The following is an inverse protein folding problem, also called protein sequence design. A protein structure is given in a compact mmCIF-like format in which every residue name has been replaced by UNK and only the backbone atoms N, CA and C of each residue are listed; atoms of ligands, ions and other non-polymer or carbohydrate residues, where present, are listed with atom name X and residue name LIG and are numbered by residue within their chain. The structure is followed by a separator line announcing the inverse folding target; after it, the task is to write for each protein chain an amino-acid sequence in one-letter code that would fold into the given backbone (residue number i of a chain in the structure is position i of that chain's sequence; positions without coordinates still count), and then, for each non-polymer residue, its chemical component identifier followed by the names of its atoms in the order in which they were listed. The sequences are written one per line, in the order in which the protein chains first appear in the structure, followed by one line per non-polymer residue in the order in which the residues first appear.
data_IF_567339622670
#
_entry.id   IF_567339622670
#
_cell.length_a   1.000
_cell.length_b   1.000
_cell.length_c   1.000
_cell.angle_alpha   90.00
_cell.angle_beta   90.00
_cell.angle_gamma   90.00
#
_symmetry.space_group_name_H-M   'P 1'
#
loop_
_entity.id
_entity.type
_entity.pdbx_description
1 polymer ?
#
# COMPACT_ATOMS: atom_id res chain seq x y z
N UNK A 1 -7.14 30.42 6.82
CA UNK A 1 -8.12 30.40 7.10
C UNK A 1 -8.65 29.29 7.92
N UNK A 2 -9.44 29.70 8.92
CA UNK A 2 -9.79 28.82 10.32
C UNK A 2 -10.98 28.79 9.62
N UNK A 3 -11.83 27.15 9.32
CA UNK A 3 -12.65 26.68 8.74
C UNK A 3 -13.55 26.70 10.26
N UNK A 4 -15.15 26.47 10.11
CA UNK A 4 -15.92 26.39 11.04
C UNK A 4 -15.94 25.39 11.99
N UNK A 5 -16.09 24.91 13.65
CA UNK A 5 -15.74 23.59 14.23
C UNK A 5 -17.31 22.42 13.52
N UNK A 6 -18.19 22.88 13.23
CA UNK A 6 -18.98 22.43 12.33
C UNK A 6 -18.67 21.71 11.31
N UNK A 7 -17.97 22.56 10.24
CA UNK A 7 -17.54 21.64 8.84
C UNK A 7 -16.24 20.98 9.60
N UNK A 8 -15.29 21.30 10.44
CA UNK A 8 -14.64 20.15 10.47
C UNK A 8 -15.27 18.97 11.25
N UNK A 9 -15.99 18.95 11.82
CA UNK A 9 -17.31 17.73 12.23
C UNK A 9 -17.27 16.74 11.24
N UNK A 10 -18.57 17.69 10.70
CA UNK A 10 -19.10 17.49 9.19
C UNK A 10 -18.10 16.42 8.60
N UNK A 11 -17.17 17.26 7.65
CA UNK A 11 -16.04 16.37 7.01
C UNK A 11 -15.01 15.09 7.63
N UNK A 12 -14.89 15.46 8.81
CA UNK A 12 -14.53 14.13 9.88
C UNK A 12 -15.69 12.57 9.73
N UNK A 13 -16.93 13.17 9.69
CA UNK A 13 -18.07 12.32 9.09
C UNK A 13 -18.23 11.66 7.69
N UNK A 14 -17.97 12.37 7.16
CA UNK A 14 -17.24 12.30 5.52
C UNK A 14 -16.17 11.34 5.51
N UNK A 15 -14.76 11.48 5.81
CA UNK A 15 -13.93 11.06 6.00
C UNK A 15 -14.18 9.12 6.48
N UNK A 16 -15.09 8.83 7.31
CA UNK A 16 -15.10 8.18 7.67
C UNK A 16 -15.98 6.95 6.65
N UNK A 17 -16.84 7.98 5.57
CA UNK A 17 -17.09 7.29 4.73
C UNK A 17 -16.39 7.22 3.82
N UNK A 18 -15.10 7.97 3.22
CA UNK A 18 -13.97 7.55 2.42
C UNK A 18 -13.43 6.29 3.02
N UNK A 19 -12.99 6.32 4.04
CA UNK A 19 -12.56 4.77 5.00
C UNK A 19 -13.50 3.64 4.16
N UNK A 20 -15.13 3.72 4.50
CA UNK A 20 -15.84 2.51 3.95
C UNK A 20 -15.20 2.71 2.38
N UNK A 21 -15.02 3.51 1.71
CA UNK A 21 -14.91 3.43 0.23
C UNK A 21 -13.71 2.55 0.24
N UNK A 22 -12.90 3.05 0.38
CA UNK A 22 -11.19 2.59 1.02
C UNK A 22 -11.31 1.14 0.92
N UNK A 23 -12.15 0.51 2.12
CA UNK A 23 -12.11 -0.96 2.97
C UNK A 23 -12.66 -1.85 1.74
N UNK A 24 -13.69 -1.30 0.88
CA UNK A 24 -14.74 -2.35 -0.30
C UNK A 24 -13.48 -1.73 -1.60
N UNK A 25 -12.48 -1.10 -1.60
CA UNK A 25 -11.62 -1.08 -2.86
C UNK A 25 -11.88 -0.46 -3.56
N UNK A 26 -12.61 0.81 -3.22
CA UNK A 26 -13.58 1.89 -4.17
C UNK A 26 -12.53 2.67 -3.96
N UNK A 27 -11.96 3.88 -5.31
CA UNK A 27 -11.45 5.50 -4.75
C UNK A 27 -12.07 5.82 -3.43
N UNK A 28 -11.33 5.98 -2.38
CA UNK A 28 -11.75 6.77 -0.79
C UNK A 28 -12.66 7.86 -1.07
N UNK A 29 -13.78 8.39 -1.48
CA UNK A 29 -14.01 9.82 -1.36
C UNK A 29 -15.44 9.14 -0.38
N UNK A 30 -15.73 10.12 0.66
CA UNK A 30 -16.72 10.04 1.08
C UNK A 30 -17.69 11.33 1.33
N UNK A 31 -18.96 11.31 1.40
CA UNK A 31 -20.02 12.37 1.53
C UNK A 31 -21.01 12.27 2.57
N UNK A 32 -21.33 13.20 3.39
CA UNK A 32 -22.57 13.70 3.90
C UNK A 32 -23.61 14.92 3.69
N UNK A 33 -24.75 14.49 3.40
CA UNK A 33 -25.71 15.57 3.50
C UNK A 33 -25.90 15.93 5.22
N UNK A 34 -26.26 16.83 5.63
CA UNK A 34 -26.74 18.05 6.32
C UNK A 34 -27.85 18.97 6.31
N UNK A 35 -28.71 18.98 7.30
CA UNK A 35 -29.67 19.45 7.10
C UNK A 35 -30.34 19.84 8.76
N UNK A 36 -30.19 21.39 9.45
CA UNK A 36 -30.14 21.81 10.47
C UNK A 36 -29.45 20.94 11.52
N UNK A 37 -28.81 21.39 10.87
CA UNK A 37 -27.32 20.84 11.52
C UNK A 37 -27.20 18.78 12.18
N UNK A 38 -28.15 18.76 11.57
CA UNK A 38 -28.63 17.11 11.62
C UNK A 38 -28.04 15.96 10.07
N UNK A 39 -27.43 14.93 10.49
CA UNK A 39 -27.03 14.37 8.89
C UNK A 39 -28.21 13.45 8.79
N UNK A 40 -28.59 13.83 7.49
CA UNK A 40 -30.23 13.17 7.16
C UNK A 40 -29.66 12.28 6.04
N UNK A 41 -28.04 12.17 5.65
CA UNK A 41 -27.76 10.89 4.62
C UNK A 41 -26.04 10.93 4.46
N UNK A 42 -25.96 9.74 4.55
CA UNK A 42 -23.84 9.26 3.99
C UNK A 42 -24.36 8.75 2.68
N UNK A 43 -23.18 8.82 1.89
CA UNK A 43 -22.43 8.14 0.78
C UNK A 43 -21.33 7.94 0.62
N UNK A 44 -20.57 7.25 0.16
CA UNK A 44 -19.31 6.46 -0.45
C UNK A 44 -19.48 6.40 -1.91
N UNK A 45 -18.18 6.69 -2.24
CA UNK A 45 -17.80 5.90 -3.81
C UNK A 45 -18.09 4.43 -3.61
N UNK A 46 -19.13 4.04 -4.86
CA UNK A 46 -19.02 2.41 -5.33
C UNK A 46 -19.27 2.57 -6.57
N UNK A 47 -18.18 2.62 -7.58
CA UNK A 47 -18.77 2.15 -9.21
C UNK A 47 -18.69 1.06 -9.71
N UNK A 48 -17.18 0.45 -8.90
CA UNK A 48 -16.57 -0.81 -9.24
C UNK A 48 -17.99 -2.04 -8.53
N UNK A 49 -18.08 -1.60 -7.24
CA UNK A 49 -19.07 -2.64 -6.67
C UNK A 49 -20.65 -2.20 -6.72
N UNK A 50 -21.43 -1.57 -7.55
CA UNK A 50 -22.40 -1.26 -7.83
C UNK A 50 -22.39 -1.32 -9.71
N UNK A 51 -21.35 -1.48 -10.50
CA UNK A 51 -21.15 -1.56 -11.85
C UNK A 51 -22.14 0.03 -12.55
N UNK A 52 -21.46 1.28 -11.64
CA UNK A 52 -22.69 2.23 -11.80
C UNK A 52 -21.46 3.41 -12.09
N UNK A 53 -21.51 3.59 -12.89
CA UNK A 53 -20.50 4.84 -13.05
C UNK A 53 -20.70 5.92 -12.72
N UNK A 54 -22.08 6.35 -12.24
CA UNK A 54 -22.78 7.84 -11.37
C UNK A 54 -22.70 7.02 -10.12
N UNK A 55 -22.04 6.11 -9.62
CA UNK A 55 -22.01 6.29 -7.97
C UNK A 55 -20.92 6.97 -7.59
N UNK A 56 -20.71 7.90 -7.66
CA UNK A 56 -19.83 8.48 -6.65
C UNK A 56 -21.01 9.04 -5.21
N UNK A 57 -19.36 9.28 -4.69
CA UNK A 57 -19.74 9.68 -3.04
C UNK A 57 -21.32 10.36 -2.93
N UNK A 58 -21.33 11.57 -4.04
CA UNK A 58 -21.92 12.91 -3.90
C UNK A 58 -23.54 12.47 -4.45
N UNK A 59 -23.04 11.63 -5.17
CA UNK A 59 -24.67 11.39 -5.62
C UNK A 59 -25.11 10.13 -5.42
N UNK A 60 -24.73 9.49 -4.40
CA UNK A 60 -25.00 8.13 -3.72
C UNK A 60 -25.38 9.32 -2.40
N UNK A 61 -24.89 10.11 -1.90
CA UNK A 61 -25.52 10.98 -0.52
C UNK A 61 -26.74 11.70 -1.04
N UNK A 62 -26.63 12.48 -1.97
CA UNK A 62 -27.79 12.97 -2.46
C UNK A 62 -28.98 12.15 -2.93
N UNK A 63 -28.91 10.77 -3.48
CA UNK A 63 -30.29 9.99 -3.17
C UNK A 63 -30.81 9.51 -2.23
N UNK A 64 -29.62 9.32 -1.04
CA UNK A 64 -30.53 8.79 -0.24
C UNK A 64 -31.23 9.86 0.99
N UNK A 65 -30.22 11.53 0.74
CA UNK A 65 -31.25 12.16 1.28
C UNK A 65 -32.68 12.54 0.54
N UNK A 66 -32.45 12.66 -0.82
CA UNK A 66 -33.79 12.67 -1.40
C UNK A 66 -34.95 11.96 -1.40
N UNK A 67 -34.17 10.59 -1.14
CA UNK A 67 -35.39 9.74 -0.42
C UNK A 67 -36.31 9.65 0.88
N UNK A 68 -35.29 10.03 2.21
CA UNK A 68 -35.40 10.80 3.45
C UNK A 68 -36.03 11.92 3.31
N UNK A 69 -36.05 12.95 2.86
CA UNK A 69 -36.82 13.76 2.30
C UNK A 69 -38.15 13.54 1.79
N UNK A 70 -38.28 12.62 0.96
CA UNK A 70 -38.93 11.92 -0.50
C UNK A 70 -39.02 13.79 -1.44
N UNK A 71 -37.98 14.01 -1.27
CA UNK A 71 -38.42 15.10 -2.93
C UNK A 71 -36.62 15.36 -3.29
N UNK A 72 -37.07 15.41 -4.56
CA UNK A 72 -35.38 15.51 -5.31
C UNK A 72 -35.11 17.32 -5.14
N UNK A 73 -35.50 17.64 -4.24
CA UNK A 73 -34.82 19.33 -3.92
C UNK A 73 -34.60 19.04 -2.31
N UNK A 74 -33.06 19.29 -2.54
CA UNK A 74 -32.45 19.22 -1.31
C UNK A 74 -32.32 20.86 -0.57
N UNK A 75 -32.74 21.60 -0.37
CA UNK A 75 -33.69 23.13 0.08
C UNK A 75 -32.55 22.88 1.11
N UNK A 76 -32.19 23.77 1.82
CA UNK A 76 -31.44 24.35 3.01
C UNK A 76 -30.48 23.05 2.94
N UNK A 77 -30.36 22.05 2.62
CA UNK A 77 -29.28 21.28 2.90
C UNK A 77 -27.76 21.65 2.50
N UNK A 78 -26.52 21.43 3.41
CA UNK A 78 -25.01 21.55 3.13
C UNK A 78 -24.56 19.40 2.40
N UNK A 79 -23.54 19.69 1.33
CA UNK A 79 -23.40 18.51 1.33
C UNK A 79 -22.05 18.87 1.55
N UNK A 80 -21.18 17.93 2.49
CA UNK A 80 -19.52 17.59 2.58
C UNK A 80 -19.61 16.67 1.94
N UNK A 81 -18.07 16.83 1.42
CA UNK A 81 -17.52 15.36 -0.09
C UNK A 81 -16.08 16.05 0.67
N UNK A 82 -15.46 14.58 0.72
CA UNK A 82 -13.80 14.39 0.86
C UNK A 82 -13.34 15.35 -0.12
N UNK A 83 -13.19 15.10 -1.36
CA UNK A 83 -12.68 15.73 -2.91
C UNK A 83 -13.43 16.77 -3.24
N UNK A 84 -13.11 17.58 -4.23
CA UNK A 84 -13.27 18.57 -4.78
C UNK A 84 -14.38 17.84 -6.02
N UNK A 85 -16.00 17.93 -6.29
CA UNK A 85 -16.58 17.10 -7.23
C UNK A 85 -16.54 17.36 -8.53
N UNK A 86 -16.62 16.64 -9.38
CA UNK A 86 -16.26 16.22 -10.32
C UNK A 86 -17.32 17.27 -11.39
N UNK A 87 -17.85 17.43 -12.30
CA UNK A 87 -18.74 18.21 -13.34
C UNK A 87 -19.89 17.41 -13.01
N UNK A 88 -19.64 16.17 -13.13
CA UNK A 88 -21.52 15.38 -12.47
C UNK A 88 -21.61 16.00 -11.42
N UNK A 89 -20.80 15.61 -10.30
CA UNK A 89 -21.83 15.76 -9.07
C UNK A 89 -21.81 17.15 -8.85
N UNK A 90 -20.93 17.73 -9.51
CA UNK A 90 -21.50 19.40 -8.87
C UNK A 90 -22.84 19.67 -10.39
N UNK A 91 -22.87 19.29 -11.10
CA UNK A 91 -24.37 19.93 -11.92
C UNK A 91 -25.50 18.67 -11.42
N UNK A 92 -25.64 17.59 -10.71
CA UNK A 92 -26.29 17.05 -9.86
C UNK A 92 -26.64 17.82 -8.19
N UNK A 93 -25.50 18.70 -7.61
CA UNK A 93 -25.85 19.30 -6.81
C UNK A 93 -26.92 20.72 -6.88
N UNK A 94 -26.37 21.13 -7.82
CA UNK A 94 -27.12 22.10 -8.59
C UNK A 94 -28.78 22.00 -8.86
N UNK A 95 -28.88 20.86 -9.44
CA UNK A 95 -30.05 20.17 -10.03
C UNK A 95 -31.21 19.53 -8.62
N UNK A 96 -30.34 19.38 -7.83
CA UNK A 96 -30.97 18.99 -5.97
C UNK A 96 -31.07 20.17 -5.20
N UNK A 97 -30.31 21.38 -6.25
CA UNK A 97 -30.85 22.66 -5.23
C UNK A 97 -29.87 22.95 -3.65
N UNK A 98 -28.86 22.51 -3.80
CA UNK A 98 -28.21 22.23 -2.13
C UNK A 98 -28.14 24.15 -2.44
N UNK A 99 -27.67 24.44 -0.76
CA UNK A 99 -27.51 25.57 -0.04
C UNK A 99 -26.05 26.01 -0.12
N UNK A 100 -25.28 24.69 0.30
CA UNK A 100 -24.24 25.18 0.35
C UNK A 100 -23.26 23.41 0.02
N UNK A 101 -22.36 23.53 -0.50
CA UNK A 101 -21.16 22.73 -1.01
C UNK A 101 -20.12 22.98 -0.41
N UNK A 102 -19.65 21.97 0.71
CA UNK A 102 -18.54 22.22 1.44
C UNK A 102 -17.31 20.78 1.06
N UNK A 103 -16.20 21.05 0.40
CA UNK A 103 -14.64 19.96 0.18
C UNK A 103 -14.21 20.25 0.71
N UNK A 104 -13.25 18.73 0.99
CA UNK A 104 -11.58 18.47 1.59
C UNK A 104 -10.54 19.37 0.66
N UNK A 105 -10.21 18.26 0.21
CA UNK A 105 -9.11 18.32 -1.24
C UNK A 105 -9.41 18.84 -2.29
N UNK A 106 -8.93 19.55 -2.88
CA UNK A 106 -9.09 19.80 -4.68
C UNK A 106 -8.64 19.04 -4.96
N UNK A 107 -9.07 18.60 -6.20
CA UNK A 107 -9.31 17.91 -7.83
C UNK A 107 -8.62 18.42 -8.88
N UNK A 108 -6.93 18.98 -9.17
CA UNK A 108 -6.52 19.59 -9.95
C UNK A 108 -6.79 19.15 -11.60
N UNK A 109 -7.11 17.81 -11.39
CA UNK A 109 -7.21 16.84 -13.20
C UNK A 109 -8.85 17.07 -13.55
N UNK A 110 -9.75 17.27 -12.46
CA UNK A 110 -11.42 17.13 -13.01
C UNK A 110 -12.09 17.71 -11.99
N UNK A 111 -11.53 18.72 -11.36
CA UNK A 111 -12.16 19.47 -9.90
C UNK A 111 -13.22 20.67 -11.36
N UNK A 112 -14.69 20.08 -10.38
CA UNK A 112 -15.70 21.31 -10.95
C UNK A 112 -16.26 22.43 -9.80
N UNK A 113 -15.66 22.95 -9.27
CA UNK A 113 -15.48 23.56 -8.30
C UNK A 113 -14.79 24.82 -7.85
N UNK A 114 -13.72 24.62 -8.78
CA UNK A 114 -12.30 25.89 -8.99
C UNK A 114 -11.51 25.52 -9.29
N UNK A 115 -11.21 23.96 -9.97
CA UNK A 115 -9.96 23.26 -10.50
C UNK A 115 -9.52 23.45 -11.74
N UNK A 116 -10.50 22.24 -12.16
CA UNK A 116 -10.35 22.91 -13.73
C UNK A 116 -11.57 23.26 -14.57
N UNK A 117 -12.98 23.40 -13.79
CA UNK A 117 -14.02 24.06 -13.65
C UNK A 117 -14.77 24.98 -12.72
N UNK A 118 -15.18 25.94 -12.77
CA UNK A 118 -16.17 26.18 -11.79
C UNK A 118 -17.59 26.52 -12.23
N UNK A 119 -18.24 25.15 -11.50
CA UNK A 119 -19.72 25.22 -12.09
C UNK A 119 -20.40 26.00 -11.59
N UNK A 120 -20.38 26.42 -10.20
CA UNK A 120 -20.93 27.01 -9.24
C UNK A 120 -20.84 28.16 -9.40
N UNK A 121 -19.55 29.33 -10.24
CA UNK A 121 -19.81 30.33 -10.83
C UNK A 121 -20.18 31.01 -11.89
N UNK A 122 -21.13 30.07 -12.64
CA UNK A 122 -21.71 30.69 -13.50
C UNK A 122 -23.11 31.24 -13.41
N UNK A 123 -22.94 32.53 -13.36
CA UNK A 123 -24.56 33.00 -13.07
C UNK A 123 -25.35 32.57 -14.11
N UNK A 124 -25.69 32.13 -15.15
CA UNK A 124 -26.76 32.06 -16.07
C UNK A 124 -27.27 30.62 -15.72
N UNK A 125 -26.68 29.84 -14.64
CA UNK A 125 -27.11 28.94 -13.74
C UNK A 125 -28.24 29.12 -13.12
N UNK A 126 -29.50 28.90 -12.94
CA UNK A 126 -30.79 28.99 -12.22
C UNK A 126 -30.72 29.06 -10.62
N UNK A 127 -30.03 27.77 -10.00
CA UNK A 127 -29.89 27.76 -8.94
C UNK A 127 -28.08 28.01 -9.01
N UNK A 128 -28.26 28.89 -7.32
CA UNK A 128 -27.12 29.30 -7.04
C UNK A 128 -26.51 28.82 -5.63
N UNK A 129 -25.37 27.55 -5.27
CA UNK A 129 -24.93 26.93 -4.13
C UNK A 129 -23.58 27.63 -3.93
N UNK A 130 -23.60 28.17 -2.58
CA UNK A 130 -22.30 28.30 -1.91
C UNK A 130 -21.37 27.58 -1.62
N UNK A 131 -20.12 27.68 -2.14
CA UNK A 131 -19.16 26.96 -2.07
C UNK A 131 -17.78 27.10 -1.15
N UNK A 132 -17.40 26.04 -0.50
CA UNK A 132 -16.48 26.13 0.66
C UNK A 132 -15.12 25.41 0.40
N UNK A 133 -14.16 25.34 -0.22
CA UNK A 133 -12.86 24.19 -0.48
C UNK A 133 -12.01 24.22 0.76
N UNK A 134 -11.44 23.19 1.24
CA UNK A 134 -10.24 23.20 1.74
C UNK A 134 -10.43 22.93 3.09
N UNK A 135 -11.44 22.08 4.09
CA UNK A 135 -11.83 21.47 5.22
C UNK A 135 -11.23 20.51 5.15
N UNK A 136 -10.36 20.08 6.61
CA UNK A 136 -9.48 19.06 6.26
C UNK A 136 -9.21 18.40 5.09
N UNK A 137 -8.37 19.40 4.37
CA UNK A 137 -7.80 19.09 3.04
C UNK A 137 -6.34 17.65 3.10
N UNK A 138 -5.59 18.13 4.20
CA UNK A 138 -4.56 17.50 4.49
C UNK A 138 -4.57 16.08 4.46
N UNK A 139 -6.19 15.77 5.27
CA UNK A 139 -6.33 14.65 5.76
C UNK A 139 -6.76 13.90 4.79
N UNK A 140 -8.01 14.92 4.41
CA UNK A 140 -8.77 14.35 2.89
C UNK A 140 -7.52 13.88 1.45
N UNK A 141 -6.95 14.89 1.36
CA UNK A 141 -5.46 14.08 0.12
C UNK A 141 -5.34 12.66 0.95
N UNK A 142 -4.80 12.91 2.12
CA UNK A 142 -3.89 11.59 2.90
C UNK A 142 -4.06 10.07 2.86
N UNK A 143 -5.50 9.89 2.81
CA UNK A 143 -6.62 8.92 2.56
C UNK A 143 -6.03 8.46 0.85
N UNK A 144 -6.58 9.54 0.34
CA UNK A 144 -6.24 9.03 -1.42
C UNK A 144 -4.99 8.52 -1.77
N UNK A 145 -4.34 9.32 -1.40
CA UNK A 145 -2.64 9.18 -1.66
C UNK A 145 -2.28 7.50 -0.64
N UNK A 146 -2.66 7.08 0.27
CA UNK A 146 -2.33 6.07 0.87
C UNK A 146 -2.79 4.85 0.24
N UNK A 147 -4.28 5.22 -0.29
CA UNK A 147 -4.84 3.90 -1.19
C UNK A 147 -4.15 3.67 -2.76
N UNK A 148 -4.02 4.83 -3.77
CA UNK A 148 -3.23 4.59 -4.52
C UNK A 148 -1.72 3.99 -4.55
N UNK A 149 -1.44 4.73 -3.51
CA UNK A 149 0.63 3.79 -2.79
C UNK A 149 -0.07 2.45 -2.62
N UNK A 150 -0.85 2.12 -2.07
CA UNK A 150 -1.53 0.54 -1.77
C UNK A 150 -1.62 -0.32 -3.06
N UNK A 151 -2.69 0.34 -3.93
CA UNK A 151 -2.41 -0.21 -5.22
C UNK A 151 -1.10 -0.37 -6.26
N UNK A 152 -0.75 0.61 -6.46
CA UNK A 152 0.78 0.96 -7.13
C UNK A 152 1.78 -0.56 -6.59
N UNK A 153 1.95 -0.54 -4.64
CA UNK A 153 2.62 -1.66 -4.46
C UNK A 153 2.44 -2.91 -5.39
N UNK A 154 0.79 -3.22 -4.97
CA UNK A 154 -0.31 -4.29 -5.40
C UNK A 154 0.29 -4.74 -6.81
N UNK A 155 -0.30 -3.40 -7.52
CA UNK A 155 0.34 -3.71 -8.90
C UNK A 155 1.72 -4.06 -9.49
N UNK A 156 2.98 -3.43 -8.59
CA UNK A 156 4.33 -3.41 -8.95
C UNK A 156 3.92 -5.18 -8.49
N UNK A 157 3.49 -5.96 -7.75
CA UNK A 157 3.54 -7.19 -7.37
C UNK A 157 2.60 -8.22 -8.50
N UNK A 158 1.80 -7.45 -9.13
CA UNK A 158 1.38 -8.58 -10.36
C UNK A 158 1.93 -8.49 -11.34
N UNK A 159 3.05 -7.54 -11.72
CA UNK A 159 3.33 -7.57 -13.13
C UNK A 159 4.51 -8.12 -13.62
N UNK A 160 5.21 -9.41 -12.98
CA UNK A 160 6.11 -10.57 -13.18
C UNK A 160 5.23 -11.79 -13.12
N UNK A 161 5.01 -12.28 -14.45
CA UNK A 161 3.85 -13.47 -14.73
C UNK A 161 5.04 -14.43 -13.43
N UNK A 162 3.89 -15.24 -12.59
CA UNK A 162 4.41 -15.99 -11.84
C UNK A 162 4.74 -17.82 -12.96
N UNK A 163 6.17 -18.41 -12.99
CA UNK A 163 6.12 -19.30 -13.34
C UNK A 163 5.12 -20.47 -12.73
N UNK A 164 5.08 -21.21 -13.99
CA UNK A 164 4.69 -22.55 -13.80
C UNK A 164 4.82 -23.62 -12.01
N UNK A 165 6.32 -23.70 -12.29
CA UNK A 165 6.80 -24.51 -10.71
C UNK A 165 7.04 -23.56 -9.77
N UNK A 166 6.42 -21.77 -9.75
CA UNK A 166 6.67 -21.01 -8.70
C UNK A 166 5.33 -20.85 -7.82
N UNK A 167 5.35 -20.87 -6.34
CA UNK A 167 4.15 -19.89 -5.91
C UNK A 167 4.31 -18.49 -5.23
N UNK A 168 3.58 -17.95 -5.74
CA UNK A 168 3.70 -16.40 -4.76
C UNK A 168 2.96 -15.90 -4.39
N UNK A 169 3.16 -16.02 -2.54
CA UNK A 169 2.25 -15.89 -1.66
C UNK A 169 0.73 -14.70 -1.97
N UNK A 170 -0.53 -14.99 -1.56
CA UNK A 170 -1.27 -14.18 -1.79
C UNK A 170 -1.37 -12.92 -1.17
N UNK A 171 -1.70 -11.68 -1.12
CA UNK A 171 -1.54 -10.54 -0.25
C UNK A 171 -2.83 -10.71 0.82
N UNK A 172 -4.28 -11.67 0.67
CA UNK A 172 -5.14 -11.66 1.60
C UNK A 172 -4.12 -12.65 2.84
N UNK A 173 -2.91 -13.27 2.69
CA UNK A 173 -2.17 -14.09 3.43
C UNK A 173 -1.74 -12.89 4.74
N UNK A 174 -1.74 -11.48 4.01
CA UNK A 174 -1.50 -10.14 5.31
C UNK A 174 -1.83 -9.41 5.33
N UNK A 175 -3.57 -9.74 4.98
CA UNK A 175 -4.54 -9.26 5.57
C UNK A 175 -4.59 -8.82 7.14
N UNK A 176 -4.64 -7.37 7.60
CA UNK A 176 -4.30 -7.01 9.36
C UNK A 176 -3.32 -7.18 9.72
N UNK A 177 -2.11 -7.89 9.01
CA UNK A 177 -0.90 -7.71 9.62
C UNK A 177 0.16 -6.20 9.76
N UNK A 178 0.68 -5.73 10.28
CA UNK A 178 1.73 -4.46 9.97
C UNK A 178 2.98 -5.33 9.19
N UNK A 179 2.31 -5.12 8.04
CA UNK A 179 3.90 -4.82 6.88
C UNK A 179 3.75 -3.81 5.96
N UNK A 180 5.38 -3.48 6.03
CA UNK A 180 5.35 -1.82 5.60
C UNK A 180 5.64 -1.81 3.50
N UNK A 181 4.38 -2.14 3.30
CA UNK A 181 4.76 -2.65 1.68
C UNK A 181 4.70 -1.05 0.98
N UNK A 182 4.69 -0.13 1.54
CA UNK A 182 5.36 0.61 0.96
C UNK A 182 6.65 0.97 0.84
N UNK A 183 7.77 0.31 1.48
CA UNK A 183 9.00 0.20 1.13
C UNK A 183 9.41 -1.60 0.45
N UNK A 184 8.14 -1.44 0.13
CA UNK A 184 8.36 -3.39 -0.84
C UNK A 184 8.76 -2.49 -2.49
N UNK A 185 10.20 -3.27 -2.61
CA UNK A 185 10.67 -3.68 -4.16
C UNK A 185 10.73 -4.52 -4.56
N UNK A 186 11.09 -4.61 -5.98
CA UNK A 186 10.91 -6.02 -6.56
C UNK A 186 11.56 -6.27 -7.60
N UNK A 187 12.13 -7.49 -8.45
CA UNK A 187 13.00 -7.72 -9.28
C UNK A 187 12.62 -8.90 -9.64
N UNK A 188 12.87 -8.92 -11.30
CA UNK A 188 12.99 -10.46 -11.94
C UNK A 188 13.97 -10.71 -12.93
N UNK A 189 14.73 -9.24 -12.99
CA UNK A 189 15.78 -8.64 -14.41
C UNK A 189 17.24 -9.24 -14.28
N UNK A 190 17.30 -9.88 -12.94
CA UNK A 190 18.41 -10.78 -12.42
C UNK A 190 18.69 -12.11 -13.06
N UNK A 191 19.72 -12.40 -14.15
CA UNK A 191 20.10 -13.45 -14.72
C UNK A 191 19.64 -14.58 -14.04
N UNK A 192 20.26 -14.60 -12.61
CA UNK A 192 19.81 -16.06 -11.87
C UNK A 192 18.69 -16.44 -11.23
N UNK A 193 17.34 -14.93 -11.53
CA UNK A 193 16.35 -15.43 -11.51
C UNK A 193 15.30 -16.48 -12.29
N UNK A 194 15.88 -16.47 -13.33
CA UNK A 194 15.11 -16.72 -14.55
C UNK A 194 14.23 -16.66 -14.67
N UNK A 195 13.61 -15.60 -14.43
CA UNK A 195 12.09 -15.11 -14.47
C UNK A 195 11.56 -14.75 -13.01
N UNK A 196 11.78 -15.60 -12.17
CA UNK A 196 11.26 -15.53 -11.21
C UNK A 196 11.27 -14.05 -9.90
N UNK A 197 10.20 -13.59 -9.36
CA UNK A 197 10.65 -12.75 -8.37
C UNK A 197 11.36 -12.70 -7.31
N UNK A 198 11.89 -11.47 -7.45
CA UNK A 198 12.78 -11.11 -5.73
C UNK A 198 12.07 -10.05 -5.09
N UNK A 199 11.96 -10.32 -3.86
CA UNK A 199 11.56 -9.10 -2.93
C UNK A 199 12.73 -8.50 -1.86
N UNK A 200 12.34 -7.49 -1.87
CA UNK A 200 13.47 -6.99 -0.70
C UNK A 200 12.31 -5.59 -0.01
N UNK A 201 12.75 -5.22 1.17
CA UNK A 201 12.10 -3.80 1.48
C UNK A 201 13.53 -2.63 1.69
N UNK A 202 13.03 -1.46 1.24
CA UNK A 202 13.90 -0.80 0.82
C UNK A 202 13.30 0.57 2.12
N UNK A 203 14.09 1.17 2.47
CA UNK A 203 13.73 2.10 3.77
C UNK A 203 14.21 3.83 3.02
N UNK A 204 15.25 3.54 1.84
CA UNK A 204 15.89 4.76 1.38
C UNK A 204 14.86 5.73 0.37
N UNK A 205 14.83 6.87 0.76
CA UNK A 205 13.78 7.63 -0.09
C UNK A 205 14.24 8.16 -1.51
N UNK A 206 15.57 8.22 -1.92
CA UNK A 206 15.79 9.05 -2.88
C UNK A 206 16.92 7.58 -3.48
N UNK A 207 17.17 7.09 -3.30
CA UNK A 207 18.36 5.82 -3.89
C UNK A 207 19.76 6.11 -3.74
N UNK A 208 19.97 7.44 -2.96
CA UNK A 208 21.18 7.93 -3.22
C UNK A 208 22.27 7.46 -2.16
N UNK A 209 22.20 7.17 -0.98
CA UNK A 209 22.79 6.50 0.03
C UNK A 209 23.23 4.90 0.01
N UNK A 210 24.33 4.76 0.44
CA UNK A 210 24.83 3.42 0.55
C UNK A 210 24.14 2.40 1.67
N UNK A 211 23.38 1.43 1.46
CA UNK A 211 22.39 0.81 2.32
C UNK A 211 23.77 -0.34 3.18
N UNK A 212 22.90 -0.48 4.28
CA UNK A 212 23.17 -2.27 5.05
C UNK A 212 22.46 -2.57 4.40
N UNK A 213 23.28 -3.78 4.09
CA UNK A 213 21.97 -4.85 3.54
C UNK A 213 21.70 -6.39 4.53
N UNK A 214 20.64 -6.43 4.41
CA UNK A 214 20.10 -7.24 5.85
C UNK A 214 19.50 -9.07 5.06
N UNK A 215 19.94 -9.83 5.59
CA UNK A 215 19.70 -11.22 5.23
C UNK A 215 19.17 -12.02 6.20
N UNK A 216 17.68 -12.25 6.26
CA UNK A 216 17.21 -13.34 7.25
C UNK A 216 17.74 -14.50 7.37
N UNK A 217 17.08 -15.38 8.50
CA UNK A 217 17.88 -16.43 8.57
C UNK A 217 17.05 -17.68 8.06
N UNK A 218 16.92 -18.79 8.66
CA UNK A 218 15.80 -19.62 7.95
C UNK A 218 14.69 -19.94 8.69
N UNK A 219 14.23 -19.03 9.86
CA UNK A 219 13.26 -19.41 10.54
C UNK A 219 12.48 -17.96 10.65
N UNK A 220 12.44 -16.97 9.15
CA UNK A 220 11.92 -16.25 9.30
C UNK A 220 12.16 -15.90 7.87
N UNK A 221 11.84 -13.98 7.94
CA UNK A 221 11.93 -13.53 6.43
C UNK A 221 12.28 -11.85 6.50
N UNK A 222 12.24 -11.00 5.86
CA UNK A 222 13.06 -9.60 6.32
C UNK A 222 12.61 -8.70 7.05
N UNK A 223 10.87 -9.42 7.51
CA UNK A 223 10.20 -8.58 8.42
C UNK A 223 10.98 -8.50 10.21
N UNK A 224 11.88 -9.87 10.14
CA UNK A 224 12.58 -9.65 11.46
C UNK A 224 13.03 -8.32 11.31
N UNK A 225 13.53 -7.57 10.62
CA UNK A 225 14.46 -6.41 10.66
C UNK A 225 13.46 -5.35 10.85
N UNK A 226 12.36 -5.12 10.84
CA UNK A 226 11.43 -3.55 11.16
C UNK A 226 11.64 -2.70 12.07
N UNK A 227 12.44 -3.19 13.05
CA UNK A 227 13.29 -1.73 13.43
C UNK A 227 13.99 -1.30 13.14
N UNK A 228 15.19 -1.73 12.30
CA UNK A 228 15.96 -1.49 11.11
C UNK A 228 15.41 -0.82 10.03
N UNK A 229 14.49 -1.16 9.69
CA UNK A 229 13.71 -0.47 8.44
C UNK A 229 13.15 0.97 9.07
N UNK A 230 12.36 1.17 10.28
CA UNK A 230 12.09 2.03 11.24
C UNK A 230 13.09 3.14 11.23
N UNK A 231 14.47 3.07 10.99
CA UNK A 231 15.77 3.47 11.58
C UNK A 231 15.61 4.58 10.44
N UNK A 232 16.70 6.01 10.96
CA UNK A 232 17.13 6.84 9.77
C UNK A 232 18.27 6.38 8.98
N UNK A 233 18.30 5.21 9.00
CA UNK A 233 19.83 4.59 8.17
C UNK A 233 19.26 3.90 7.29
N UNK A 234 20.61 3.97 5.87
CA UNK A 234 20.16 3.24 4.79
C UNK A 234 19.95 1.80 4.67
N UNK A 235 18.68 1.09 4.83
CA UNK A 235 18.91 -0.17 5.03
C UNK A 235 17.86 -1.15 3.89
N UNK A 236 18.45 -1.81 3.51
CA UNK A 236 17.73 -2.95 2.50
C UNK A 236 17.27 -4.60 3.47
N UNK A 237 16.16 -4.46 3.72
CA UNK A 237 16.29 -6.28 4.20
C UNK A 237 15.73 -7.09 2.87
N UNK A 238 16.87 -8.04 2.51
CA UNK A 238 16.17 -9.11 1.15
C UNK A 238 15.72 -10.42 2.00
N UNK A 239 14.24 -10.41 0.81
CA UNK A 239 13.64 -11.71 1.09
C UNK A 239 14.59 -12.95 0.20
N UNK A 240 15.36 -14.21 0.70
CA UNK A 240 16.15 -15.32 -0.59
C UNK A 240 14.63 -15.48 -1.49
N UNK A 241 15.05 -16.49 -2.47
CA UNK A 241 14.01 -16.94 -3.31
C UNK A 241 13.17 -18.04 -2.30
N UNK A 242 12.07 -18.32 -2.51
CA UNK A 242 11.18 -18.95 -1.35
C UNK A 242 11.08 -18.78 0.51
N UNK A 243 11.17 -17.51 0.47
CA UNK A 243 11.32 -16.84 1.48
C UNK A 243 10.08 -15.41 1.33
N UNK A 244 9.72 -14.84 2.84
CA UNK A 244 8.95 -13.70 2.77
C UNK A 244 8.16 -13.26 1.22
N UNK A 245 7.94 -12.09 0.55
CA UNK A 245 7.55 -11.86 -0.64
C UNK A 245 7.97 -12.19 -1.73
N UNK A 246 9.23 -12.93 -1.79
CA UNK A 246 10.07 -12.97 -3.20
C UNK A 246 9.18 -14.95 -3.59
N UNK A 247 9.25 -15.34 -4.62
CA UNK A 247 8.20 -16.51 -5.33
C UNK A 247 9.13 -17.44 -4.77
N UNK A 248 8.45 -18.74 -4.32
CA UNK A 248 8.61 -19.67 -3.70
C UNK A 248 8.76 -21.22 -5.24
N UNK A 249 9.85 -21.23 -5.54
CA UNK A 249 9.46 -22.68 -6.45
C UNK A 249 8.98 -23.72 -5.70
N UNK A 250 8.60 -24.75 -6.30
CA UNK A 250 7.42 -25.97 -5.69
C UNK A 250 8.32 -26.99 -5.22
N UNK A 251 9.61 -26.98 -5.64
CA UNK A 251 10.71 -28.48 -5.26
C UNK A 251 11.63 -27.57 -4.89
N UNK A 252 11.69 -28.73 -3.84
CA UNK A 252 13.11 -28.77 -2.73
C UNK A 252 14.33 -28.59 -3.57
N UNK A 253 14.44 -29.52 -4.59
CA UNK A 253 15.58 -29.52 -5.54
C UNK A 253 16.07 -28.27 -6.02
N UNK A 254 15.17 -27.33 -6.68
CA UNK A 254 15.45 -26.44 -6.84
C UNK A 254 16.23 -24.98 -6.39
N UNK A 255 16.12 -25.24 -4.68
CA UNK A 255 16.88 -24.52 -3.68
C UNK A 255 18.07 -25.28 -3.16
N UNK A 256 19.38 -24.55 -4.40
CA UNK A 256 20.55 -25.26 -4.08
C UNK A 256 21.45 -23.88 -3.66
N UNK A 257 22.14 -24.36 -2.83
CA UNK A 257 23.21 -23.66 -2.13
C UNK A 257 23.84 -22.38 -3.25
N UNK A 258 24.44 -22.95 -4.59
CA UNK A 258 25.06 -22.14 -5.19
C UNK A 258 24.32 -21.63 -5.81
N UNK A 259 23.04 -21.75 -6.33
CA UNK A 259 21.88 -20.56 -6.75
C UNK A 259 21.76 -19.97 -5.76
N UNK A 260 21.13 -19.78 -4.72
CA UNK A 260 20.97 -19.01 -3.93
C UNK A 260 21.93 -17.85 -3.17
N UNK A 261 23.56 -18.49 -3.54
CA UNK A 261 24.30 -17.39 -3.09
C UNK A 261 24.94 -16.46 -4.70
N UNK A 262 24.56 -17.47 -5.63
CA UNK A 262 24.32 -16.35 -7.35
C UNK A 262 23.36 -15.34 -7.06
N UNK A 263 22.11 -15.46 -6.66
CA UNK A 263 21.05 -14.78 -6.72
C UNK A 263 21.33 -13.61 -6.02
N UNK A 264 21.91 -13.80 -4.28
CA UNK A 264 22.38 -12.74 -3.52
C UNK A 264 23.84 -12.31 -3.85
N UNK A 265 24.29 -12.57 -4.54
CA UNK A 265 25.40 -12.18 -5.15
C UNK A 265 24.93 -10.75 -6.53
N UNK A 266 24.39 -11.21 -7.39
CA UNK A 266 23.39 -10.47 -8.31
C UNK A 266 23.04 -9.48 -7.63
N UNK A 267 22.10 -9.82 -6.58
CA UNK A 267 21.29 -8.68 -6.24
C UNK A 267 22.25 -7.45 -5.71
N UNK A 268 23.29 -7.90 -4.80
CA UNK A 268 24.14 -6.77 -3.84
C UNK A 268 24.89 -6.57 -4.87
N UNK A 269 24.95 -6.85 -6.29
CA UNK A 269 25.49 -6.09 -7.51
C UNK A 269 25.11 -5.44 -8.00
N UNK A 270 23.51 -5.57 -8.12
CA UNK A 270 22.08 -4.47 -8.72
C UNK A 270 21.68 -3.14 -7.78
N UNK A 271 22.44 -3.15 -6.26
CA UNK A 271 22.08 -2.32 -5.38
C UNK A 271 23.36 -0.71 -5.83
N UNK A 272 22.60 0.27 -6.09
CA UNK A 272 22.98 1.71 -6.06
C UNK A 272 23.07 2.75 -5.04
N UNK A 273 23.64 3.17 -4.30
CA UNK A 273 24.77 3.15 -4.42
C UNK A 273 25.72 1.48 -3.93
N UNK A 274 26.90 1.15 -4.07
CA UNK A 274 26.85 0.11 -3.84
C UNK A 274 26.91 -0.21 -2.03
N UNK A 275 26.49 -1.65 -1.87
CA UNK A 275 25.96 -2.03 -0.08
C UNK A 275 27.65 -1.65 1.00
N UNK A 276 27.15 -1.21 1.85
CA UNK A 276 28.23 -1.01 2.93
C UNK A 276 28.76 -1.81 3.92
N UNK A 277 27.78 -2.68 4.11
CA UNK A 277 27.66 -4.19 4.47
C UNK A 277 26.59 -5.09 4.42
N UNK A 278 27.08 -6.32 4.79
CA UNK A 278 25.86 -7.29 4.72
C UNK A 278 25.80 -8.11 5.82
N UNK A 279 24.46 -7.55 6.82
CA UNK A 279 24.46 -8.04 8.20
C UNK A 279 23.23 -9.41 7.81
N UNK A 280 23.91 -10.43 8.44
CA UNK A 280 23.72 -12.06 8.38
C UNK A 280 23.63 -13.02 9.49
N UNK A 281 22.25 -13.80 10.11
CA UNK A 281 22.88 -14.79 10.74
C UNK A 281 23.72 -15.54 10.48
N UNK A 282 24.76 -16.45 12.03
CA UNK A 282 26.27 -17.18 10.82
C UNK A 282 25.56 -18.74 10.19
N UNK A 283 23.77 -18.74 10.30
CA UNK A 283 24.18 -20.59 9.47
C UNK A 283 23.19 -20.23 8.18
N UNK A 284 23.87 -18.82 7.70
CA UNK A 284 24.02 -18.76 6.39
C UNK A 284 25.23 -18.40 5.66
N UNK A 285 26.24 -18.64 6.66
CA UNK A 285 27.69 -18.63 6.34
C UNK A 285 28.01 -19.43 4.64
N UNK A 286 27.50 -20.53 4.47
CA UNK A 286 27.63 -20.98 3.22
C UNK A 286 27.02 -20.36 2.13
N UNK A 287 26.41 -19.73 1.74
CA UNK A 287 25.75 -18.92 1.00
C UNK A 287 26.79 -17.56 0.78
N UNK A 288 28.16 -17.45 1.38
CA UNK A 288 28.72 -16.22 1.58
C UNK A 288 30.12 -15.88 1.59
N UNK A 289 30.43 -17.51 1.21
CA UNK A 289 31.65 -17.86 0.63
C UNK A 289 32.34 -17.32 -0.58
N UNK A 290 31.31 -16.53 -1.56
CA UNK A 290 32.61 -15.88 -2.28
C UNK A 290 32.38 -14.26 -2.34
N UNK A 291 31.63 -13.51 -1.53
CA UNK A 291 31.07 -12.33 -1.26
C UNK A 291 32.27 -11.33 -0.69
N UNK A 292 32.41 -10.19 -1.67
CA UNK A 292 33.25 -9.61 -1.26
C UNK A 292 32.85 -7.97 -0.89
N UNK A 293 32.19 -8.26 -0.03
CA UNK A 293 31.41 -7.25 1.18
C UNK A 293 31.86 -7.47 2.45
N UNK A 294 31.63 -6.44 3.55
CA UNK A 294 32.27 -6.89 4.58
C UNK A 294 30.89 -7.46 5.23
N UNK A 295 31.09 -8.12 6.02
CA UNK A 295 29.99 -9.67 6.78
C UNK A 295 29.96 -8.96 8.36
N UNK A 296 28.43 -8.92 8.70
CA UNK A 296 28.14 -8.36 10.46
C UNK A 296 27.51 -9.51 10.95
N UNK A 297 27.91 -10.47 11.59
CA UNK A 297 27.14 -11.32 12.38
C UNK A 297 26.46 -11.04 12.76
N UNK A 298 25.18 -11.66 13.02
CA UNK A 298 24.13 -10.90 14.10
C UNK A 298 22.99 -12.45 14.65
N UNK A 299 22.64 -12.31 15.61
CA UNK A 299 21.49 -13.38 16.09
C UNK A 299 20.20 -12.08 15.92
N UNK A 300 19.35 -13.28 15.25
CA UNK A 300 18.15 -12.88 15.04
C UNK A 300 17.05 -12.62 15.83
N UNK A 301 15.85 -12.21 16.13
CA UNK A 301 14.88 -12.04 17.03
C UNK A 301 13.64 -13.05 16.09
N UNK A 302 12.29 -13.72 16.98
CA UNK A 302 11.66 -14.21 16.09
C UNK A 302 10.82 -13.49 16.25
N UNK A 303 10.30 -13.90 14.94
CA UNK A 303 9.13 -13.46 14.39
C UNK A 303 7.76 -13.63 15.16
N UNK A 304 6.55 -12.81 15.89
CA UNK A 304 5.47 -13.26 16.23
C UNK A 304 4.97 -14.32 14.89
N UNK A 305 4.10 -15.35 15.72
CA UNK A 305 3.73 -16.76 14.22
C UNK A 305 3.30 -16.54 13.72
N UNK A 306 1.92 -15.30 13.90
CA UNK A 306 0.70 -14.79 12.59
C UNK A 306 2.12 -13.87 11.21
N UNK A 307 3.13 -13.49 11.78
CA UNK A 307 3.91 -12.64 10.80
C UNK A 307 4.86 -13.43 10.54
N UNK A 308 5.66 -14.72 11.28
CA UNK A 308 6.12 -15.72 10.84
C UNK A 308 5.28 -16.36 9.73
N UNK A 309 4.58 -17.31 10.01
CA UNK A 309 3.82 -17.79 8.98
C UNK A 309 2.57 -18.04 7.84
N UNK A 310 2.83 -16.08 7.54
CA UNK A 310 1.90 -15.50 6.46
C UNK A 310 2.21 -15.35 5.35
N UNK A 311 4.26 -15.48 5.15
CA UNK A 311 4.15 -16.24 3.51
C UNK A 311 4.25 -17.47 3.36
N UNK A 312 3.27 -18.17 4.28
CA UNK A 312 3.26 -19.80 3.99
C UNK A 312 2.27 -20.12 4.41
N UNK A 313 1.33 -19.71 3.38
CA UNK A 313 -0.28 -20.34 3.89
C UNK A 313 -0.58 -21.73 3.49
N UNK A 314 0.64 -22.45 3.45
CA UNK A 314 0.26 -24.27 3.05
C UNK A 314 1.72 -24.70 2.48
N UNK A 315 1.63 -25.98 2.76
CA UNK A 315 3.30 -26.63 2.83
C UNK A 315 3.48 -26.58 1.41
N UNK A 316 3.43 -26.11 0.04
CA UNK A 316 3.96 -25.75 -1.02
C UNK A 316 4.92 -24.74 -0.85
N UNK A 317 4.04 -23.65 -0.34
CA UNK A 317 5.07 -22.50 -0.03
C UNK A 317 6.86 -22.68 1.47
N UNK A 318 6.56 -23.90 1.44
CA UNK A 318 7.38 -24.10 2.46
C UNK A 318 8.79 -24.66 1.70
N UNK A 319 8.93 -25.38 0.59
CA UNK A 319 10.03 -26.06 0.02
C UNK A 319 11.41 -24.88 -0.03
N UNK A 320 11.74 -23.98 0.17
CA UNK A 320 12.68 -22.90 0.31
C UNK A 320 13.15 -23.50 1.80
N UNK A 321 12.39 -23.14 2.82
CA UNK A 321 12.51 -22.99 4.09
C UNK A 321 13.08 -24.60 4.37
N UNK A 322 12.51 -25.47 3.62
CA UNK A 322 12.83 -27.18 4.05
C UNK A 322 14.46 -27.43 3.51
N UNK A 323 13.99 -27.05 2.41
CA UNK A 323 15.86 -27.30 1.71
C UNK A 323 16.65 -26.56 2.29
N UNK A 324 17.07 -25.55 2.69
CA UNK A 324 17.76 -24.42 3.17
C UNK A 324 18.13 -24.95 4.58
N UNK A 325 16.70 -25.24 5.22
CA UNK A 325 17.09 -26.26 6.85
C UNK A 325 17.78 -27.49 6.39
N UNK A 326 17.86 -28.11 5.47
CA UNK A 326 18.64 -29.36 5.42
C UNK A 326 19.74 -28.81 4.80
N UNK A 327 19.93 -28.17 3.76
CA UNK A 327 21.29 -27.81 3.37
C UNK A 327 22.43 -27.18 4.55
N UNK A 328 21.94 -26.30 5.11
CA UNK A 328 22.70 -25.16 5.85
C UNK A 328 22.98 -25.93 7.31
N UNK A 329 22.00 -26.94 7.69
CA UNK A 329 22.24 -27.50 9.42
C UNK A 329 23.30 -28.65 9.31
N UNK A 330 24.17 -28.56 8.02
CA UNK A 330 25.51 -29.78 8.21
C UNK A 330 26.73 -29.13 9.24
N UNK A 331 27.39 -29.79 9.82
CA UNK A 331 28.20 -29.16 10.95
C UNK A 331 29.38 -28.76 10.70
N UNK A 332 29.63 -27.35 10.72
CA UNK A 332 30.42 -26.48 10.55
C UNK A 332 32.10 -27.38 10.70
N UNK A 333 32.90 -27.76 10.03
CA UNK A 333 33.92 -28.22 10.25
C UNK A 333 35.14 -27.71 11.16
N UNK A 334 35.22 -28.23 12.48
CA UNK A 334 36.01 -27.59 13.66
C UNK A 334 37.64 -26.29 12.94
N UNK A 335 37.58 -25.71 14.14
CA UNK A 335 38.33 -24.36 14.01
C UNK A 335 39.40 -25.44 13.43
N UNK A 336 40.74 -25.24 12.45
CA UNK A 336 42.19 -25.50 12.42
C UNK A 336 42.73 -25.08 13.72
N UNK A 337 42.94 -26.21 14.53
CA UNK A 337 43.84 -25.51 15.65
C UNK A 337 45.30 -24.84 15.33
N UNK A 338 45.52 -23.45 15.17
CA UNK A 338 46.52 -22.64 15.87
C UNK A 338 47.84 -22.82 14.71
#
# INVERSE_FOLDING_TARGET
MTHSPEDIGFMQLALRQAQAAADAGEVPVGAVVVRAGQVIAYGHNAPLTRHDPTAHAEVNAMRAAAQALGNYRLDDCTLYVTLEPCAMCSGAALHARFKRVVFGATEPKTGAAGSVLNLFAHEQINHQTQVTGGVLADDCAQVLKRFFEQRRAHQQLSKVPLRDDALRTPDGAFAGLDVPLAMSRFTADLPALEGLRLHWFDNRQDGQSAPHVYLHGLDGWSLQYAAQLQSSAPVIALDLLGFGLSDKPKKVAAHRIAWHAQVLQEFLASVQPAPVALHVPRVMAPLLAKLALPIHWMETSALPAALRDAPYPDHGHMAGPRALGTLLAAPMPPPERS
#
